data_IF_105889367595
#
_entry.id   IF_105889367595
#
_cell.length_a   1.000
_cell.length_b   1.000
_cell.length_c   1.000
_cell.angle_alpha   90.00
_cell.angle_beta   90.00
_cell.angle_gamma   90.00
#
_symmetry.space_group_name_H-M   'P 1'
#
loop_
_entity.id
_entity.type
_entity.pdbx_description
1 polymer ?
#
# COMPACT_ATOMS: atom_id res chain seq x y z
N UNK A 1 -19.93 -56.68 -23.10
CA UNK A 1 -20.54 -55.93 -21.70
C UNK A 1 -19.68 -55.87 -20.41
N UNK A 2 -19.30 -56.39 -19.79
CA UNK A 2 -18.79 -56.53 -18.00
C UNK A 2 -17.16 -55.46 -18.20
N UNK A 3 -16.55 -55.70 -19.12
CA UNK A 3 -15.08 -54.86 -19.22
C UNK A 3 -15.42 -53.32 -19.36
N UNK A 4 -16.29 -53.06 -20.28
CA UNK A 4 -16.92 -51.31 -20.36
C UNK A 4 -17.39 -50.93 -19.52
N UNK A 5 -18.19 -51.92 -18.64
CA UNK A 5 -18.18 -51.42 -17.35
C UNK A 5 -17.85 -51.10 -15.98
N UNK A 6 -16.78 -51.87 -15.94
CA UNK A 6 -15.39 -51.71 -15.03
C UNK A 6 -14.07 -50.33 -15.54
N UNK A 7 -14.46 -50.31 -16.84
CA UNK A 7 -13.83 -49.35 -17.47
C UNK A 7 -14.36 -47.63 -17.17
N UNK A 8 -15.62 -48.10 -17.07
CA UNK A 8 -16.37 -46.55 -16.64
C UNK A 8 -16.59 -46.28 -15.38
N UNK A 9 -16.18 -47.63 -14.73
CA UNK A 9 -16.07 -47.24 -13.01
C UNK A 9 -15.10 -46.81 -12.66
N UNK A 10 -13.67 -46.41 -13.40
CA UNK A 10 -12.36 -46.43 -13.07
C UNK A 10 -11.86 -45.12 -13.72
N UNK A 11 -12.68 -44.68 -14.76
CA UNK A 11 -12.55 -43.45 -15.09
C UNK A 11 -13.40 -42.36 -13.90
N UNK A 12 -14.56 -42.37 -13.60
CA UNK A 12 -15.68 -42.42 -12.97
C UNK A 12 -14.75 -42.41 -11.34
N UNK A 13 -14.09 -42.82 -11.21
CA UNK A 13 -13.30 -42.58 -9.75
C UNK A 13 -12.29 -41.36 -10.10
N UNK A 14 -11.52 -41.98 -11.08
CA UNK A 14 -10.37 -40.78 -11.11
C UNK A 14 -10.54 -39.83 -11.29
N UNK A 15 -11.63 -38.96 -11.90
CA UNK A 15 -12.61 -37.70 -12.27
C UNK A 15 -13.04 -37.22 -10.99
N UNK A 16 -13.31 -37.88 -10.03
CA UNK A 16 -13.88 -37.58 -8.81
C UNK A 16 -12.13 -37.62 -7.72
N UNK A 17 -11.28 -38.31 -8.16
CA UNK A 17 -10.03 -38.06 -7.08
C UNK A 17 -9.53 -36.39 -7.97
N UNK A 18 -9.40 -36.63 -8.94
CA UNK A 18 -8.75 -35.36 -9.79
C UNK A 18 -9.47 -34.03 -9.54
N UNK A 19 -11.11 -34.17 -9.31
CA UNK A 19 -11.85 -32.79 -8.54
C UNK A 19 -11.52 -32.73 -7.07
N UNK A 20 -11.39 -33.81 -6.46
CA UNK A 20 -11.48 -33.34 -4.95
C UNK A 20 -9.77 -32.60 -4.68
N UNK A 21 -8.53 -33.50 -5.93
CA UNK A 21 -7.40 -32.34 -5.23
C UNK A 21 -7.63 -30.77 -5.86
N UNK A 22 -8.32 -30.77 -6.60
CA UNK A 22 -8.29 -29.28 -7.23
C UNK A 22 -9.65 -28.52 -6.49
N UNK A 23 -10.40 -29.04 -5.70
CA UNK A 23 -11.06 -28.38 -4.66
C UNK A 23 -10.44 -27.66 -3.32
N UNK A 24 -9.37 -28.95 -2.97
CA UNK A 24 -8.56 -28.58 -1.52
C UNK A 24 -7.62 -27.68 -2.01
N UNK A 25 -7.08 -27.62 -3.47
CA UNK A 25 -6.19 -26.53 -3.55
C UNK A 25 -6.46 -25.20 -3.30
N UNK A 26 -7.97 -25.05 -4.34
CA UNK A 26 -9.21 -23.71 -4.24
C UNK A 26 -9.13 -23.37 -2.63
N UNK A 27 -9.23 -24.20 -2.09
CA UNK A 27 -9.50 -23.84 -0.27
C UNK A 27 -8.53 -23.17 -0.03
N UNK A 28 -7.00 -23.53 -0.20
CA UNK A 28 -5.65 -23.41 0.20
C UNK A 28 -5.20 -21.84 -0.20
N UNK A 29 -6.03 -21.89 -1.16
CA UNK A 29 -5.55 -20.51 -2.67
C UNK A 29 -6.76 -19.55 -1.99
N UNK A 30 -7.94 -19.87 -1.47
CA UNK A 30 -8.62 -18.94 -0.61
C UNK A 30 -8.43 -18.59 0.67
N UNK A 31 -7.89 -19.41 1.20
CA UNK A 31 -6.83 -19.28 2.66
C UNK A 31 -5.72 -17.88 2.43
N UNK A 32 -4.96 -18.52 1.25
CA UNK A 32 -3.67 -17.34 1.05
C UNK A 32 -4.34 -16.46 0.37
N UNK A 33 -5.40 -16.02 -0.25
CA UNK A 33 -5.84 -14.66 -0.93
C UNK A 33 -6.43 -13.91 0.14
N UNK A 34 -6.85 -14.38 1.08
CA UNK A 34 -7.95 -13.78 2.31
C UNK A 34 -6.62 -13.48 3.28
N UNK A 35 -5.71 -14.30 4.07
CA UNK A 35 -4.59 -13.97 4.96
C UNK A 35 -3.76 -13.04 4.39
N UNK A 36 -2.76 -13.41 3.27
CA UNK A 36 -1.88 -12.64 2.79
C UNK A 36 -2.29 -10.80 2.69
N UNK A 37 -3.42 -10.44 1.71
CA UNK A 37 -3.41 -9.44 1.91
C UNK A 37 -4.14 -8.62 3.24
N UNK A 38 -4.94 -9.16 3.88
CA UNK A 38 -5.17 -9.03 5.49
C UNK A 38 -3.46 -8.82 6.32
N UNK A 39 -2.66 -9.19 6.51
CA UNK A 39 -1.34 -9.12 6.91
C UNK A 39 -0.58 -7.99 6.33
N UNK A 40 -0.91 -7.57 4.98
CA UNK A 40 0.30 -6.56 4.43
C UNK A 40 -0.49 -5.23 4.77
N UNK A 41 -2.27 -5.41 4.51
CA UNK A 41 -3.01 -4.00 5.22
C UNK A 41 -2.98 -3.78 6.79
N UNK A 42 -2.61 -4.60 7.32
CA UNK A 42 -2.47 -4.39 8.88
C UNK A 42 -0.76 -3.92 9.28
N UNK A 43 0.27 -4.40 8.38
CA UNK A 43 1.61 -3.48 8.12
C UNK A 43 1.40 -2.28 7.69
N UNK A 44 0.37 -1.81 6.65
CA UNK A 44 0.17 -1.11 6.12
C UNK A 44 -0.45 0.02 7.33
N UNK A 45 -1.32 0.33 8.17
CA UNK A 45 -1.98 0.58 9.09
C UNK A 45 -0.98 0.80 9.75
N UNK A 46 -0.02 0.09 10.33
CA UNK A 46 1.14 0.90 11.48
C UNK A 46 2.38 1.63 10.88
N UNK A 47 2.51 1.70 9.61
CA UNK A 47 3.59 2.27 9.14
C UNK A 47 3.19 3.18 8.47
N UNK A 48 1.55 3.47 8.51
CA UNK A 48 0.70 4.55 7.62
C UNK A 48 0.32 5.40 8.30
N UNK A 49 0.22 5.11 9.62
CA UNK A 49 -0.36 5.76 10.73
C UNK A 49 0.14 7.72 11.03
N UNK A 50 -0.83 7.93 11.57
CA UNK A 50 -0.46 9.44 12.07
C UNK A 50 0.84 9.58 12.65
N UNK A 51 0.93 8.48 13.43
CA UNK A 51 2.15 8.27 14.46
C UNK A 51 3.32 8.15 13.74
N UNK A 52 3.22 7.13 13.09
CA UNK A 52 4.15 6.90 11.56
C UNK A 52 5.00 7.88 10.81
N UNK A 53 3.69 8.05 10.02
CA UNK A 53 3.84 9.91 9.50
C UNK A 53 5.03 11.03 10.47
N UNK A 54 4.64 11.22 11.63
CA UNK A 54 5.52 11.84 12.22
C UNK A 54 7.00 11.70 12.65
N UNK A 55 6.72 9.97 12.90
CA UNK A 55 8.33 9.45 13.55
C UNK A 55 9.12 9.40 12.05
N UNK A 56 8.71 9.29 10.55
CA UNK A 56 9.21 9.17 9.38
C UNK A 56 9.54 10.86 9.36
N UNK A 57 8.77 12.08 9.72
CA UNK A 57 9.07 13.23 9.12
C UNK A 57 10.27 13.60 9.88
N UNK A 58 9.69 13.37 11.64
CA UNK A 58 11.66 13.11 12.31
C UNK A 58 12.45 12.84 11.90
N UNK A 59 12.79 11.32 11.84
CA UNK A 59 13.80 11.16 10.69
C UNK A 59 14.51 11.63 9.59
N UNK A 60 13.82 12.21 8.83
CA UNK A 60 14.15 12.81 7.36
C UNK A 60 14.68 14.10 7.73
N UNK A 61 14.17 14.80 8.98
CA UNK A 61 14.58 15.94 9.46
C UNK A 61 15.81 16.13 10.29
N UNK A 62 15.99 15.06 11.19
CA UNK A 62 17.33 14.73 11.48
C UNK A 62 18.13 14.31 10.66
N UNK A 63 17.74 13.60 9.46
CA UNK A 63 18.99 13.02 8.68
C UNK A 63 19.06 14.44 7.84
N UNK A 64 18.77 15.18 7.51
CA UNK A 64 18.68 16.28 6.57
C UNK A 64 19.75 17.51 7.29
N UNK A 65 19.60 17.36 8.60
CA UNK A 65 20.27 18.28 9.89
C UNK A 65 21.71 17.67 9.69
N UNK A 66 21.63 16.86 10.02
CA UNK A 66 22.93 15.61 9.76
C UNK A 66 24.24 15.78 8.76
N UNK A 67 23.38 15.71 7.47
CA UNK A 67 23.96 16.13 6.28
C UNK A 67 24.08 17.79 6.25
N UNK A 68 23.50 18.50 6.39
CA UNK A 68 23.85 20.05 6.38
C UNK A 68 25.26 19.96 7.65
N UNK A 69 25.15 19.55 8.59
CA UNK A 69 26.43 19.67 9.80
C UNK A 69 27.51 18.82 9.65
N UNK A 70 27.47 18.01 8.97
CA UNK A 70 28.57 17.13 7.90
C UNK A 70 28.89 18.01 6.72
N UNK A 71 28.76 19.51 6.97
CA UNK A 71 28.82 20.17 5.48
C UNK A 71 28.51 19.67 3.82
N UNK A 72 27.51 19.08 3.71
CA UNK A 72 26.84 19.13 2.83
C UNK A 72 25.55 19.99 1.94
N UNK A 73 26.37 20.22 0.68
CA UNK A 73 25.61 21.19 0.36
C UNK A 73 24.16 21.48 0.52
N UNK A 74 23.26 22.52 0.68
CA UNK A 74 21.73 22.48 0.92
C UNK A 74 20.90 21.64 -0.32
N UNK A 75 21.21 22.19 -1.89
CA UNK A 75 20.94 21.15 -3.12
C UNK A 75 21.01 19.66 -3.05
N UNK A 76 22.09 19.20 -2.24
CA UNK A 76 22.79 17.93 -2.34
C UNK A 76 22.03 17.05 -0.59
N UNK A 77 22.36 17.70 0.33
CA UNK A 77 21.44 17.17 1.33
C UNK A 77 20.06 17.28 1.21
N UNK A 78 19.00 18.15 0.49
CA UNK A 78 17.82 17.80 0.29
C UNK A 78 17.86 16.41 -0.69
N UNK A 79 18.56 16.27 -2.05
CA UNK A 79 17.84 15.69 -2.22
C UNK A 79 18.91 14.31 -2.33
N UNK A 80 19.60 14.16 -1.08
CA UNK A 80 19.48 12.85 -0.40
C UNK A 80 18.29 12.42 0.24
N UNK A 81 17.64 12.97 1.20
CA UNK A 81 16.65 13.28 1.78
C UNK A 81 15.49 13.05 1.15
N UNK A 82 15.35 13.67 0.37
CA UNK A 82 14.32 13.26 -1.03
C UNK A 82 14.30 11.68 -1.24
N UNK A 83 15.90 11.45 -1.55
CA UNK A 83 15.99 9.86 -2.03
C UNK A 83 15.43 9.15 -0.82
N UNK A 84 16.07 9.35 0.52
CA UNK A 84 15.71 8.40 1.60
C UNK A 84 13.74 8.26 1.64
N UNK A 85 13.12 9.21 1.81
CA UNK A 85 12.14 9.21 1.93
C UNK A 85 11.09 8.51 0.79
N UNK A 86 11.40 8.74 -0.33
CA UNK A 86 10.96 8.14 -1.95
C UNK A 86 11.54 6.31 -1.58
N UNK A 87 12.37 5.95 -0.71
CA UNK A 87 12.50 4.76 -0.92
C UNK A 87 11.10 4.13 -0.18
N UNK A 88 10.54 4.72 0.93
CA UNK A 88 9.58 4.22 1.68
C UNK A 88 8.20 4.52 0.93
N UNK A 89 7.96 5.76 0.17
CA UNK A 89 6.52 5.85 -0.81
C UNK A 89 6.70 4.59 -1.71
N UNK A 90 7.48 4.42 -2.38
CA UNK A 90 7.84 3.38 -3.59
C UNK A 90 7.40 2.24 -3.20
N UNK A 91 7.83 1.86 -1.89
CA UNK A 91 7.29 0.73 -1.14
C UNK A 91 5.79 1.15 -1.19
N UNK A 92 5.34 1.35 -1.03
CA UNK A 92 3.62 1.88 -0.61
C UNK A 92 2.98 1.59 -2.19
N UNK A 93 3.50 2.31 -2.80
CA UNK A 93 2.65 1.77 -4.03
C UNK A 93 3.03 0.86 -4.78
N UNK A 94 4.19 0.01 -4.80
CA UNK A 94 4.32 -1.68 -5.05
C UNK A 94 3.45 -1.93 -3.73
N UNK A 95 2.69 -2.08 -2.39
CA UNK A 95 1.95 -2.70 -1.92
C UNK A 95 0.59 -1.80 -2.23
N UNK A 96 0.36 -1.00 -2.50
CA UNK A 96 -0.85 -0.03 -2.79
C UNK A 96 -1.23 -1.13 -4.32
N UNK A 97 -0.13 -1.22 -5.11
CA UNK A 97 -0.49 -2.26 -6.57
C UNK A 97 -0.45 -3.52 -6.34
N UNK A 98 -0.43 -4.25 -5.04
CA UNK A 98 -0.33 -5.65 -4.79
C UNK A 98 -1.79 -5.82 -4.14
N UNK A 99 -1.82 -4.93 -3.20
CA UNK A 99 -3.29 -4.84 -2.28
C UNK A 99 -4.31 -4.41 -3.79
N UNK A 100 -4.52 -3.38 -4.52
CA UNK A 100 -5.28 -2.35 -5.30
C UNK A 100 -5.61 -3.78 -6.62
N UNK A 101 -4.78 -5.05 -6.96
CA UNK A 101 -5.18 -5.39 -8.09
C UNK A 101 -6.82 -6.25 -8.96
N UNK A 102 -7.73 -4.83 -8.42
CA UNK A 102 -8.38 -5.32 -9.40
C UNK A 102 -9.95 -4.10 -9.25
N UNK A 103 -9.90 -3.24 -9.50
CA UNK A 103 -11.25 -2.36 -9.88
C UNK A 103 -11.44 -0.95 -9.29
N UNK A 104 -10.81 0.10 -10.15
CA UNK A 104 -10.66 0.90 -9.89
C UNK A 104 -12.29 1.87 -9.75
N UNK A 105 -13.28 1.43 -8.70
CA UNK A 105 -14.30 2.17 -8.40
C UNK A 105 -13.99 3.16 -6.46
N UNK A 106 -13.56 1.85 -5.83
CA UNK A 106 -13.36 2.72 -3.91
C UNK A 106 -12.56 3.45 -4.30
N UNK A 107 -11.42 3.97 -5.27
CA UNK A 107 -10.14 5.19 -4.71
C UNK A 107 -10.78 6.27 -4.56
N UNK A 108 -11.73 6.64 -5.30
CA UNK A 108 -12.14 7.89 -5.84
C UNK A 108 -12.76 8.56 -4.13
N UNK A 109 -13.50 7.72 -3.90
CA UNK A 109 -14.20 8.33 -2.31
C UNK A 109 -13.32 7.91 -1.51
N UNK A 110 -12.60 6.97 -1.55
CA UNK A 110 -11.72 7.11 -0.21
C UNK A 110 -10.88 8.08 -0.53
N UNK A 111 -10.23 8.75 -1.73
CA UNK A 111 -9.10 9.93 -1.73
C UNK A 111 -9.86 10.97 -1.49
N UNK A 112 -11.20 11.21 -1.72
CA UNK A 112 -11.88 12.20 -0.89
C UNK A 112 -12.22 12.65 0.52
N UNK A 113 -12.57 11.19 0.98
CA UNK A 113 -12.83 11.10 2.42
C UNK A 113 -11.23 11.40 3.17
N UNK A 114 -10.33 11.40 2.69
CA UNK A 114 -8.95 11.17 2.87
C UNK A 114 -8.60 12.87 2.77
N UNK A 115 -8.98 13.26 1.40
CA UNK A 115 -8.72 14.76 1.38
C UNK A 115 -9.44 16.09 2.28
N UNK A 116 -10.54 15.24 2.48
CA UNK A 116 -11.44 16.18 3.75
C UNK A 116 -10.93 15.91 4.81
N UNK A 117 -10.74 14.96 5.49
CA UNK A 117 -10.05 14.67 7.03
C UNK A 117 -8.71 15.75 7.13
N UNK A 118 -7.82 15.69 5.97
CA UNK A 118 -6.90 16.50 5.96
C UNK A 118 -7.35 17.83 6.16
N UNK A 119 -8.05 18.44 5.20
CA UNK A 119 -8.42 19.77 5.30
C UNK A 119 -8.85 20.33 6.64
N UNK A 120 -9.95 19.38 7.02
CA UNK A 120 -10.27 19.57 8.60
C UNK A 120 -9.37 19.48 9.64
N UNK A 121 -8.40 18.72 9.98
CA UNK A 121 -7.33 18.65 10.86
C UNK A 121 -6.31 19.84 10.70
N UNK A 122 -6.43 20.34 9.51
CA UNK A 122 -5.65 21.80 8.61
C UNK A 122 -5.92 22.77 9.37
N UNK A 123 -7.10 23.09 9.21
CA UNK A 123 -8.15 24.16 9.82
C UNK A 123 -8.31 24.10 11.33
N UNK A 124 -8.33 22.80 12.06
CA UNK A 124 -8.52 22.93 13.23
C UNK A 124 -7.04 23.17 14.32
N UNK A 125 -6.10 22.11 13.34
CA UNK A 125 -4.79 22.95 13.90
C UNK A 125 -4.05 24.47 13.77
N UNK A 126 -4.50 25.13 12.92
CA UNK A 126 -4.34 26.66 12.75
C UNK A 126 -3.33 27.34 12.13
N UNK A 127 -2.79 26.25 11.03
CA UNK A 127 -1.93 26.26 9.89
C UNK A 127 -2.31 26.00 8.73
N UNK A 128 -3.19 27.64 8.61
CA UNK A 128 -3.81 28.28 7.46
C UNK A 128 -2.45 29.21 7.57
N UNK A 129 -1.68 28.58 6.83
CA UNK A 129 -0.62 29.60 5.81
C UNK A 129 -1.70 30.44 4.99
N UNK A 130 -2.03 31.39 5.04
CA UNK A 130 -2.79 32.37 4.42
C UNK A 130 -1.26 32.44 2.96
N UNK A 131 -1.73 32.03 1.77
CA UNK A 131 -0.94 32.28 0.88
C UNK A 131 -2.16 33.59 0.25
N UNK A 132 -1.62 34.61 0.81
CA UNK A 132 -1.90 36.10 -0.23
C UNK A 132 -1.24 37.04 -0.33
N UNK A 133 -0.32 37.31 -1.85
CA UNK A 133 0.52 38.48 -2.47
C UNK A 133 1.29 38.03 -2.89
N UNK A 134 1.84 37.73 -3.89
CA UNK A 134 2.42 39.19 -4.71
C UNK A 134 1.89 38.55 -6.45
N UNK A 135 0.97 39.63 -7.01
CA UNK A 135 1.34 40.15 -8.02
C UNK A 135 0.74 41.34 -8.11
N UNK A 136 1.44 42.51 -7.76
CA UNK A 136 1.31 43.86 -7.88
C UNK A 136 2.08 44.29 -8.96
N UNK A 137 2.22 44.86 -10.20
CA UNK A 137 2.89 45.71 -10.95
C UNK A 137 4.54 45.62 -11.44
N UNK A 138 4.87 45.21 -12.76
CA UNK A 138 5.20 46.27 -13.58
C UNK A 138 4.79 46.08 -15.07
#
# INVERSE_FOLDING_TARGET
>A
MAEKERECCSEKRKEKEEKEDIEELREVLSVVSKEVPALIKGIIGSIFSEEAGRDMGRAAAAFYKELKEAGLPEDVAVRMTEGYISAFTSLGEVLKQAVGGKKGVESKELEKEISRRIKEKLVEKGLAEKEEGENEED
#
